data_IF_669108288374
#
_entry.id   IF_669108288374
#
_cell.length_a   1.000
_cell.length_b   1.000
_cell.length_c   1.000
_cell.angle_alpha   90.00
_cell.angle_beta   90.00
_cell.angle_gamma   90.00
#
_symmetry.space_group_name_H-M   'P 1'
#
loop_
_entity.id
_entity.type
_entity.pdbx_description
1 polymer ?
#
# COMPACT_ATOMS: atom_id res chain seq x y z
N UNK A 1 21.47 7.40 0.28
CA UNK A 1 21.49 6.38 1.29
C UNK A 1 22.40 5.30 0.61
N UNK A 2 23.15 5.12 2.06
CA UNK A 2 23.82 3.67 1.41
C UNK A 2 23.33 3.04 1.55
N UNK A 3 22.87 2.16 0.74
CA UNK A 3 22.57 0.64 0.21
C UNK A 3 22.69 -0.53 1.03
N UNK A 4 23.83 -0.55 0.97
CA UNK A 4 24.80 -1.65 2.20
C UNK A 4 23.79 -1.92 3.46
N UNK A 5 23.16 -0.99 3.73
CA UNK A 5 22.61 -1.49 5.60
C UNK A 5 21.22 -2.05 5.29
N UNK A 6 20.79 -1.77 4.29
CA UNK A 6 18.96 -2.20 4.03
C UNK A 6 19.35 -3.30 3.62
N UNK A 7 19.90 -4.05 3.28
CA UNK A 7 20.10 -5.73 2.41
C UNK A 7 20.39 -6.37 3.45
N UNK A 8 21.57 -5.78 4.91
CA UNK A 8 21.70 -7.01 5.88
C UNK A 8 20.06 -6.77 6.73
N UNK A 9 19.64 -5.66 6.55
CA UNK A 9 18.27 -5.69 7.76
C UNK A 9 17.39 -7.06 6.79
N UNK A 10 17.57 -6.73 5.80
CA UNK A 10 16.69 -7.08 4.52
C UNK A 10 16.49 -8.99 5.40
N UNK A 11 18.19 -9.18 5.04
CA UNK A 11 18.28 -10.66 5.34
C UNK A 11 18.38 -10.82 6.99
N UNK A 12 18.64 -10.28 7.80
CA UNK A 12 18.13 -10.19 9.52
C UNK A 12 16.94 -10.66 9.46
N UNK A 13 16.08 -9.96 9.05
CA UNK A 13 14.25 -10.24 9.32
C UNK A 13 14.15 -11.68 8.91
N UNK A 14 14.39 -11.92 7.20
CA UNK A 14 14.19 -13.65 6.53
C UNK A 14 14.78 -14.59 7.93
N UNK A 15 15.69 -14.04 8.65
CA UNK A 15 16.41 -15.13 9.62
C UNK A 15 15.50 -15.23 10.63
N UNK A 16 14.33 -14.62 10.87
CA UNK A 16 13.45 -14.88 11.66
C UNK A 16 13.98 -13.31 12.87
N UNK A 17 14.62 -12.61 12.87
CA UNK A 17 14.81 -11.50 13.31
C UNK A 17 13.72 -10.29 13.46
N UNK A 18 12.29 -10.47 13.79
CA UNK A 18 11.36 -9.98 13.17
C UNK A 18 11.66 -8.50 14.11
N UNK A 19 12.31 -7.86 14.93
CA UNK A 19 12.68 -6.67 15.56
C UNK A 19 13.28 -5.46 14.22
N UNK A 20 14.32 -5.85 13.45
CA UNK A 20 14.74 -4.87 12.43
C UNK A 20 13.60 -4.85 11.53
N UNK A 21 12.23 -4.90 11.16
CA UNK A 21 11.11 -4.36 10.56
C UNK A 21 11.01 -2.84 10.72
N UNK A 22 10.59 -2.80 12.11
CA UNK A 22 10.50 -1.32 12.32
C UNK A 22 12.09 -0.61 12.03
N UNK A 23 13.16 -1.22 12.18
CA UNK A 23 14.36 -0.36 11.44
C UNK A 23 14.33 -0.23 9.92
N UNK A 24 13.58 -1.24 9.07
CA UNK A 24 13.39 -1.15 7.83
C UNK A 24 12.64 -0.18 7.89
N UNK A 25 10.99 0.38 8.22
CA UNK A 25 10.31 0.81 8.18
C UNK A 25 10.73 2.71 8.45
N UNK A 26 11.35 2.67 9.44
CA UNK A 26 11.89 3.86 10.39
C UNK A 26 12.74 4.67 9.13
N UNK A 27 13.69 3.69 8.30
CA UNK A 27 14.87 3.98 7.58
C UNK A 27 13.93 4.35 5.68
N UNK A 28 13.41 3.87 5.82
CA UNK A 28 12.29 4.11 4.07
C UNK A 28 11.13 4.70 4.34
N UNK A 29 10.49 4.96 5.55
CA UNK A 29 9.46 5.17 5.43
C UNK A 29 9.05 7.22 4.50
N UNK A 30 10.49 7.99 4.96
CA UNK A 30 10.01 9.05 4.19
C UNK A 30 10.30 8.80 2.50
N UNK A 31 11.06 7.87 1.88
CA UNK A 31 11.32 7.74 0.57
C UNK A 31 10.00 7.03 0.12
N UNK A 32 9.40 6.14 0.89
CA UNK A 32 7.84 5.50 0.26
C UNK A 32 7.25 6.76 0.42
N UNK A 33 6.67 8.11 1.44
CA UNK A 33 5.98 8.87 1.22
C UNK A 33 6.52 9.49 0.15
N UNK A 34 8.04 10.29 0.16
CA UNK A 34 7.95 11.08 -0.89
C UNK A 34 7.65 10.81 -2.56
N UNK A 35 7.43 8.99 -2.46
CA UNK A 35 7.38 8.65 -3.97
C UNK A 35 5.75 8.66 -4.43
N UNK A 36 4.91 7.91 -2.59
CA UNK A 36 3.66 8.28 -3.03
C UNK A 36 2.90 9.50 -3.17
N UNK A 37 3.81 10.71 -2.52
CA UNK A 37 3.07 12.44 -3.05
C UNK A 37 3.69 12.66 -4.59
N UNK A 38 4.18 11.79 -5.47
CA UNK A 38 4.46 11.60 -6.45
C UNK A 38 3.09 11.16 -7.18
N UNK A 39 2.38 10.64 -7.28
CA UNK A 39 1.43 9.86 -7.31
C UNK A 39 -0.19 10.04 -7.03
N UNK A 40 -0.19 10.68 -5.85
CA UNK A 40 -1.48 11.37 -5.53
C UNK A 40 -0.97 11.98 -4.29
N UNK A 41 -2.07 13.37 -4.61
CA UNK A 41 -2.02 14.72 -3.35
C UNK A 41 -2.70 14.21 -1.83
N UNK A 42 -3.22 13.38 -2.23
CA UNK A 42 -4.43 12.65 -0.85
C UNK A 42 -3.55 12.30 -0.02
N UNK A 43 -3.42 12.98 1.38
CA UNK A 43 -2.37 12.58 2.51
C UNK A 43 -3.23 10.92 3.19
N UNK A 44 -4.58 10.69 3.41
CA UNK A 44 -5.35 10.17 3.53
C UNK A 44 -5.17 8.85 3.22
N UNK A 45 -5.20 8.61 1.58
CA UNK A 45 -4.56 7.55 0.46
C UNK A 45 -3.09 7.40 0.83
N UNK A 46 -2.36 8.18 1.17
CA UNK A 46 -0.87 7.87 1.25
C UNK A 46 -0.62 7.44 2.29
N UNK A 47 -1.44 7.53 3.70
CA UNK A 47 -0.66 6.74 4.83
C UNK A 47 -1.46 5.40 4.98
N UNK A 48 -2.76 5.48 4.47
CA UNK A 48 -3.23 3.71 3.95
C UNK A 48 -2.24 3.28 2.91
N UNK A 49 -2.41 3.36 2.01
CA UNK A 49 -1.36 2.81 1.19
C UNK A 49 0.18 2.11 1.69
N UNK A 50 0.83 2.96 2.49
CA UNK A 50 1.94 3.07 3.08
C UNK A 50 1.74 1.72 3.90
N UNK A 51 1.24 1.94 5.00
CA UNK A 51 0.60 0.84 5.93
C UNK A 51 1.04 -0.64 5.11
N UNK A 52 -0.35 -0.42 4.16
CA UNK A 52 -0.96 -1.67 3.98
C UNK A 52 0.74 -2.31 2.85
N UNK A 53 1.54 -1.76 2.58
CA UNK A 53 2.55 -1.95 1.84
C UNK A 53 3.24 -2.74 2.69
N UNK A 54 3.61 -1.94 3.89
CA UNK A 54 4.27 -2.41 4.88
C UNK A 54 4.09 -3.65 5.45
N UNK A 55 2.99 -4.08 5.30
CA UNK A 55 1.90 -5.20 5.81
C UNK A 55 2.64 -6.28 4.72
N UNK A 56 2.34 -5.86 3.44
CA UNK A 56 2.45 -6.63 2.30
C UNK A 56 4.07 -7.64 2.15
N UNK A 57 5.02 -6.34 2.08
CA UNK A 57 6.25 -6.54 2.68
C UNK A 57 6.77 -7.28 3.58
N UNK A 58 6.10 -7.49 4.73
CA UNK A 58 6.78 -7.94 5.84
C UNK A 58 6.33 -9.52 5.67
N UNK A 59 5.07 -9.94 4.63
CA UNK A 59 3.73 -11.12 4.85
C UNK A 59 4.67 -12.00 3.20
N UNK A 60 5.21 -10.90 2.59
CA UNK A 60 5.70 -11.76 0.93
C UNK A 60 7.45 -11.31 0.99
N UNK A 61 8.16 -10.85 2.17
CA UNK A 61 9.62 -10.43 1.70
C UNK A 61 10.28 -12.03 1.56
N UNK A 62 10.13 -13.28 1.65
CA UNK A 62 10.68 -14.29 1.02
C UNK A 62 10.63 -14.22 -0.77
N UNK A 63 9.45 -13.51 -0.74
CA UNK A 63 9.90 -13.87 -2.11
C UNK A 63 10.69 -12.79 -3.07
N UNK A 64 10.75 -11.63 -1.98
CA UNK A 64 12.29 -10.94 -3.22
C UNK A 64 13.30 -11.47 -3.40
N UNK A 65 13.80 -11.77 -4.33
CA UNK A 65 14.46 -11.94 -5.15
C UNK A 65 15.78 -11.73 -4.46
N UNK A 66 16.41 -10.52 -3.93
CA UNK A 66 17.57 -9.40 -3.96
C UNK A 66 16.71 -8.70 -2.92
N UNK A 67 17.65 -8.88 -1.62
CA UNK A 67 17.24 -8.04 -0.60
C UNK A 67 17.70 -6.41 -1.07
N UNK A 68 18.78 -6.27 -1.99
CA UNK A 68 19.30 -5.39 -2.42
C UNK A 68 18.13 -4.37 -2.93
N UNK A 69 17.16 -4.76 -3.58
CA UNK A 69 16.29 -4.08 -4.17
C UNK A 69 14.83 -4.04 -3.90
N UNK A 70 14.87 -4.29 -2.45
CA UNK A 70 14.12 -3.95 -1.29
C UNK A 70 12.75 -2.79 -1.47
N UNK A 71 13.52 -1.29 -1.71
CA UNK A 71 12.59 -0.55 -2.01
C UNK A 71 12.15 0.11 -3.21
N UNK A 72 13.18 -0.53 -4.38
CA UNK A 72 12.49 -1.12 -5.36
C UNK A 72 11.18 -1.69 -5.94
N UNK A 73 11.12 -2.97 -4.91
CA UNK A 73 9.93 -3.72 -4.71
C UNK A 73 8.97 -3.10 -3.90
N UNK A 74 9.47 -2.80 -3.07
CA UNK A 74 8.29 -1.34 -1.82
C UNK A 74 7.83 -0.48 -2.72
N UNK A 75 8.23 0.28 -3.64
CA UNK A 75 7.81 1.09 -4.46
C UNK A 75 6.80 0.43 -5.52
N UNK A 76 7.01 -0.22 -5.61
CA UNK A 76 5.77 -1.39 -6.74
C UNK A 76 4.38 -2.07 -6.53
N UNK A 77 5.00 -2.48 -4.95
CA UNK A 77 3.50 -2.79 -3.81
C UNK A 77 3.35 -1.15 -3.88
N UNK A 78 3.74 -0.52 -3.06
CA UNK A 78 2.93 1.25 -3.05
C UNK A 78 2.02 2.11 -4.05
N UNK A 79 2.87 1.68 -5.52
CA UNK A 79 2.29 1.64 -6.44
C UNK A 79 0.97 1.22 -6.79
N UNK A 80 0.97 0.15 -6.48
CA UNK A 80 -0.73 -1.25 -6.56
C UNK A 80 -1.40 -0.80 -5.82
N UNK A 81 -0.91 -0.72 -4.68
CA UNK A 81 -1.93 -0.20 -3.51
C UNK A 81 -2.58 1.26 -3.93
N UNK A 82 -1.89 2.43 -4.02
CA UNK A 82 -2.79 3.65 -5.01
C UNK A 82 -3.39 3.55 -5.52
N UNK A 83 -3.22 2.49 -6.98
CA UNK A 83 -3.54 2.08 -8.17
C UNK A 83 -5.33 1.73 -7.70
N UNK A 84 -4.99 0.46 -6.90
CA UNK A 84 -5.84 -0.28 -6.03
C UNK A 84 -7.28 0.35 -5.43
N UNK A 85 -7.02 1.68 -4.71
CA UNK A 85 -8.07 2.03 -4.23
C UNK A 85 -8.61 3.37 -5.34
N UNK A 86 -8.03 3.89 -6.52
CA UNK A 86 -8.59 4.97 -7.10
C UNK A 86 -9.53 3.51 -8.24
N UNK A 87 -9.15 2.38 -8.30
CA UNK A 87 -10.03 1.62 -8.81
C UNK A 87 -11.13 1.13 -8.20
N UNK A 88 -11.32 1.22 -7.08
CA UNK A 88 -12.53 0.66 -6.56
C UNK A 88 -13.33 2.52 -6.46
N UNK A 89 -12.63 3.48 -6.10
CA UNK A 89 -13.14 4.38 -5.89
C UNK A 89 -14.28 5.02 -7.33
N UNK A 90 -13.41 4.70 -8.43
CA UNK A 90 -14.29 4.55 -9.63
C UNK A 90 -15.09 3.40 -10.02
N UNK A 91 -15.08 2.39 -9.29
CA UNK A 91 -16.16 1.38 -9.49
C UNK A 91 -17.42 2.14 -8.55
N UNK A 92 -17.58 2.41 -7.60
CA UNK A 92 -18.41 3.25 -6.44
C UNK A 92 -18.93 4.45 -7.00
N UNK A 93 -18.59 4.61 -8.00
CA UNK A 93 -19.37 5.61 -9.10
C UNK A 93 -19.72 4.72 -10.03
N UNK A 94 -20.72 3.32 -9.87
CA UNK A 94 -21.84 2.93 -10.64
C UNK A 94 -23.16 3.25 -9.95
N UNK A 95 -23.40 4.23 -10.79
CA UNK A 95 -25.09 4.95 -10.47
C UNK A 95 -26.05 3.77 -11.28
N UNK A 96 -26.67 2.48 -10.91
CA UNK A 96 -28.00 1.98 -11.78
C UNK A 96 -29.04 2.74 -11.51
N UNK A 97 -28.97 4.50 -12.83
CA UNK A 97 -30.08 4.77 -12.50
C UNK A 97 -31.46 3.74 -13.06
N UNK A 98 -32.41 4.12 -11.72
CA UNK A 98 -33.91 3.75 -11.87
C UNK A 98 -34.29 2.26 -11.66
N UNK A 99 -35.43 1.92 -10.75
CA UNK A 99 -36.63 1.36 -11.06
C UNK A 99 -37.45 2.24 -10.04
N UNK A 100 -38.58 2.81 -10.62
CA UNK A 100 -39.57 3.26 -10.02
C UNK A 100 -40.62 2.36 -9.84
N UNK A 101 -41.14 2.84 -9.05
CA UNK A 101 -42.88 2.40 -8.27
C UNK A 101 -42.78 0.86 -7.69
N UNK A 102 -43.38 0.08 -6.83
CA UNK A 102 -44.56 -0.16 -6.65
C UNK A 102 -45.45 0.62 -5.62
N UNK A 103 -46.85 0.61 -5.36
CA UNK A 103 -47.83 1.38 -4.77
C UNK A 103 -47.65 0.53 -3.45
N UNK A 104 -47.38 1.29 -2.78
CA UNK A 104 -47.98 1.03 -1.25
C UNK A 104 -47.95 2.10 0.07
N UNK A 105 -48.98 2.76 -0.30
CA UNK A 105 -49.24 4.08 0.69
C UNK A 105 -51.15 4.35 -0.14
N UNK A 106 -51.97 3.26 0.18
CA UNK A 106 -53.17 3.21 0.20
C UNK A 106 -53.44 4.44 1.24
N UNK A 107 -53.50 5.61 1.49
CA UNK A 107 -54.19 7.09 2.21
C UNK A 107 -54.82 7.53 1.84
N UNK A 108 -56.74 7.59 2.34
CA UNK A 108 -57.55 7.74 2.43
C UNK A 108 -58.37 8.43 0.97
#
# INVERSE_FOLDING_TARGET
>A
MPKDNLTNLVDEYRNGNVSVFDELYNRTINDMYRYARKLTSDDSIIEDAIQDSYIKMADSIESLRDSSSFLSWGYTILRNNINSTYRREKKSCQCPFLLIQTATNLSL
#
